data_IF_003081440796
#
_entry.id   IF_003081440796
#
_cell.length_a   1.000
_cell.length_b   1.000
_cell.length_c   1.000
_cell.angle_alpha   90.00
_cell.angle_beta   90.00
_cell.angle_gamma   90.00
#
_symmetry.space_group_name_H-M   'P 1'
#
loop_
_entity.id
_entity.type
_entity.pdbx_description
1 polymer ?
#
# COMPACT_ATOMS: atom_id res chain seq x y z
N UNK A 1 25.90 32.07 -34.96
CA UNK A 1 25.26 31.26 -36.00
C UNK A 1 25.62 30.10 -35.21
N UNK A 2 24.59 29.42 -34.37
CA UNK A 2 24.96 28.57 -33.70
C UNK A 2 23.17 27.83 -33.14
N UNK A 3 23.40 27.10 -32.14
CA UNK A 3 22.30 26.42 -31.25
C UNK A 3 21.60 27.58 -30.38
N UNK A 4 20.23 28.11 -30.86
CA UNK A 4 19.99 29.21 -30.36
C UNK A 4 18.19 28.08 -29.56
N UNK A 5 18.82 28.16 -28.36
CA UNK A 5 17.36 27.89 -27.28
C UNK A 5 16.62 29.14 -26.79
N UNK A 6 14.98 28.94 -27.13
CA UNK A 6 14.36 29.62 -26.38
C UNK A 6 13.21 28.69 -25.57
N UNK A 7 13.20 29.25 -24.42
CA UNK A 7 12.58 29.03 -23.20
C UNK A 7 11.54 29.53 -23.80
N UNK A 8 10.14 28.92 -23.21
CA UNK A 8 8.84 29.55 -23.29
C UNK A 8 8.15 29.76 -21.76
N UNK A 9 8.97 29.06 -20.85
CA UNK A 9 8.71 29.47 -19.68
C UNK A 9 9.77 29.05 -18.72
N UNK A 10 9.55 29.23 -17.29
CA UNK A 10 10.63 28.88 -16.83
C UNK A 10 10.16 27.81 -15.77
N UNK A 11 11.16 26.51 -15.10
CA UNK A 11 10.27 25.48 -14.74
C UNK A 11 10.52 26.02 -13.02
N UNK A 12 10.34 24.95 -11.80
CA UNK A 12 10.26 25.36 -11.04
C UNK A 12 11.17 25.41 -10.24
N UNK A 13 12.32 24.46 -10.94
CA UNK A 13 13.69 24.27 -10.52
C UNK A 13 14.69 25.03 -11.48
N UNK A 14 15.38 25.91 -10.86
CA UNK A 14 16.50 26.55 -11.67
C UNK A 14 17.93 26.22 -12.79
N UNK A 15 17.63 24.60 -11.10
CA UNK A 15 18.42 23.53 -12.01
C UNK A 15 18.31 23.00 -13.42
N UNK A 16 17.10 22.89 -13.78
CA UNK A 16 16.16 22.57 -15.20
C UNK A 16 16.22 23.68 -16.11
N UNK A 17 15.93 24.82 -15.88
CA UNK A 17 16.08 25.56 -16.92
C UNK A 17 17.85 25.80 -17.12
N UNK A 18 18.61 26.02 -16.44
CA UNK A 18 20.14 25.43 -16.23
C UNK A 18 20.93 24.49 -17.28
N UNK A 19 19.87 23.40 -17.03
CA UNK A 19 20.13 22.06 -17.81
C UNK A 19 19.74 22.11 -19.08
N UNK A 20 18.43 23.20 -19.72
CA UNK A 20 18.16 23.49 -20.84
C UNK A 20 19.30 24.16 -21.75
N UNK A 21 19.56 25.56 -20.66
CA UNK A 21 20.53 26.48 -21.39
C UNK A 21 21.85 26.11 -21.73
N UNK A 22 22.25 24.89 -21.00
CA UNK A 22 23.42 23.93 -21.14
C UNK A 22 23.26 23.23 -22.51
N UNK A 23 22.76 22.94 -22.88
CA UNK A 23 22.13 22.36 -24.67
C UNK A 23 23.01 23.55 -25.23
N UNK A 24 22.90 24.59 -25.69
CA UNK A 24 23.55 25.10 -26.34
C UNK A 24 25.66 25.84 -25.86
N UNK A 25 26.19 26.22 -26.82
CA UNK A 25 27.70 26.21 -26.78
C UNK A 25 28.28 25.13 -25.76
N UNK A 26 28.12 23.96 -26.63
CA UNK A 26 28.73 22.94 -26.34
C UNK A 26 30.33 22.98 -27.10
N UNK A 27 31.58 22.73 -26.18
CA UNK A 27 33.00 22.64 -26.62
C UNK A 27 33.17 24.11 -26.70
N UNK A 28 32.75 25.16 -26.49
CA UNK A 28 32.79 26.98 -27.07
C UNK A 28 32.24 26.91 -28.30
N UNK A 29 31.22 26.08 -28.78
CA UNK A 29 30.68 26.56 -30.17
C UNK A 29 29.72 28.09 -29.41
N UNK A 30 29.38 28.42 -30.70
CA UNK A 30 29.07 29.70 -30.43
C UNK A 30 27.17 29.32 -30.40
N UNK A 31 26.24 30.20 -29.43
CA UNK A 31 25.15 30.05 -29.22
C UNK A 31 24.12 30.37 -28.17
N UNK A 32 23.40 30.78 -28.70
CA UNK A 32 22.71 31.62 -27.22
C UNK A 32 21.50 30.77 -26.60
N UNK A 33 20.88 31.77 -25.93
CA UNK A 33 19.75 30.99 -24.95
C UNK A 33 18.39 32.37 -24.42
N UNK A 34 17.70 32.35 -24.48
CA UNK A 34 16.18 33.26 -24.06
C UNK A 34 15.23 33.12 -24.00
N UNK A 35 14.98 33.31 -22.47
CA UNK A 35 13.93 32.31 -21.81
C UNK A 35 12.65 33.71 -22.22
N UNK A 36 11.54 33.21 -22.22
CA UNK A 36 10.47 34.02 -22.45
C UNK A 36 9.35 33.59 -21.05
N UNK A 37 9.50 34.90 -20.26
CA UNK A 37 7.82 34.61 -19.05
C UNK A 37 6.84 35.84 -19.23
N UNK A 38 5.79 34.88 -19.00
CA UNK A 38 4.70 36.08 -18.64
C UNK A 38 3.71 36.03 -17.39
N UNK A 39 3.19 37.02 -16.89
CA UNK A 39 3.10 37.19 -15.58
C UNK A 39 1.95 36.43 -15.41
N UNK A 40 1.20 35.61 -16.40
CA UNK A 40 0.16 34.73 -16.35
C UNK A 40 0.87 33.45 -16.15
N UNK A 41 2.27 32.59 -16.09
CA UNK A 41 2.72 31.40 -16.12
C UNK A 41 2.50 31.18 -14.51
N UNK A 42 2.34 30.10 -14.61
CA UNK A 42 1.96 29.56 -13.10
C UNK A 42 3.25 29.71 -11.73
N UNK A 43 4.51 29.65 -12.18
CA UNK A 43 4.77 30.40 -11.00
C UNK A 43 4.91 31.63 -11.03
N UNK A 44 4.85 32.77 -12.10
CA UNK A 44 4.45 34.17 -11.46
C UNK A 44 3.01 33.89 -10.72
N UNK A 45 1.64 33.41 -11.35
CA UNK A 45 0.62 33.40 -10.40
C UNK A 45 1.07 33.05 -9.32
N UNK A 46 2.13 31.90 -8.58
CA UNK A 46 2.42 31.66 -6.83
C UNK A 46 2.54 32.39 -5.96
N UNK A 47 3.95 33.20 -7.04
CA UNK A 47 5.23 34.20 -6.05
C UNK A 47 5.08 35.49 -6.39
N UNK A 48 3.79 36.23 -7.63
CA UNK A 48 4.72 37.41 -8.46
C UNK A 48 2.61 38.34 -8.68
N UNK A 49 1.72 37.71 -8.59
CA UNK A 49 0.69 38.47 -8.59
C UNK A 49 0.51 40.05 -8.54
N UNK A 50 0.02 40.29 -6.96
CA UNK A 50 -0.05 41.40 -6.35
C UNK A 50 0.56 42.37 -6.21
N UNK A 51 1.98 42.13 -5.85
CA UNK A 51 3.20 43.24 -5.85
C UNK A 51 4.16 43.42 -7.08
N UNK A 52 4.06 43.08 -7.99
CA UNK A 52 4.45 43.23 -9.72
C UNK A 52 3.47 43.83 -10.66
N UNK A 53 2.15 43.29 -10.46
CA UNK A 53 1.36 44.08 -11.05
C UNK A 53 0.81 45.48 -10.35
N UNK A 54 0.98 45.63 -9.69
CA UNK A 54 0.51 47.13 -8.80
C UNK A 54 1.96 48.06 -9.34
N UNK A 55 3.02 47.73 -9.70
CA UNK A 55 4.47 48.09 -10.01
C UNK A 55 4.28 48.77 -11.47
N UNK A 56 3.62 47.49 -12.05
CA UNK A 56 3.37 47.63 -13.40
C UNK A 56 2.51 48.54 -14.30
N UNK A 57 1.29 48.33 -13.24
CA UNK A 57 0.21 49.83 -13.84
C UNK A 57 0.81 50.85 -13.22
N UNK A 58 1.73 50.98 -12.28
CA UNK A 58 2.42 52.12 -11.52
C UNK A 58 3.05 53.00 -13.36
N UNK A 59 4.16 51.90 -13.54
CA UNK A 59 5.02 52.18 -15.02
C UNK A 59 4.28 52.34 -15.68
N UNK A 60 3.08 51.73 -16.28
CA UNK A 60 2.10 52.40 -17.39
C UNK A 60 2.58 51.74 -18.81
N UNK A 61 3.38 50.19 -18.71
CA UNK A 61 3.53 49.44 -19.11
C UNK A 61 2.10 48.86 -20.06
N UNK A 62 2.57 49.11 -21.28
CA UNK A 62 1.03 48.65 -22.40
C UNK A 62 1.24 46.83 -22.19
N UNK A 63 0.42 46.41 -22.83
CA UNK A 63 0.00 44.87 -23.09
C UNK A 63 0.72 44.90 -24.29
N UNK A 64 1.65 43.66 -24.52
CA UNK A 64 2.66 43.73 -25.18
C UNK A 64 4.08 43.96 -25.20
N UNK A 65 4.31 45.08 -24.39
CA UNK A 65 5.88 45.51 -24.16
C UNK A 65 6.75 44.32 -23.56
N UNK A 66 7.64 44.46 -24.05
CA UNK A 66 8.43 43.49 -23.31
C UNK A 66 9.40 43.81 -22.24
N UNK A 67 9.16 43.42 -21.01
CA UNK A 67 10.04 44.03 -20.35
C UNK A 67 11.61 43.44 -19.72
N UNK A 68 12.15 44.26 -19.97
CA UNK A 68 14.26 43.85 -19.33
C UNK A 68 14.41 44.31 -18.22
N UNK A 69 13.90 43.92 -17.06
CA UNK A 69 14.80 44.18 -15.96
C UNK A 69 15.33 43.28 -14.69
N UNK A 70 16.50 43.86 -14.27
CA UNK A 70 16.86 43.41 -13.78
C UNK A 70 15.98 42.38 -12.47
N UNK A 71 15.71 43.78 -12.17
CA UNK A 71 14.57 43.48 -10.44
C UNK A 71 13.09 42.33 -11.23
N UNK A 72 13.32 42.46 -12.26
CA UNK A 72 12.18 41.15 -12.73
C UNK A 72 12.68 39.66 -12.85
N UNK A 73 13.72 39.75 -13.15
CA UNK A 73 14.58 38.77 -13.08
C UNK A 73 15.27 38.19 -11.74
N UNK A 74 15.50 38.99 -11.08
CA UNK A 74 16.10 38.51 -9.53
C UNK A 74 14.55 38.17 -8.82
N UNK A 75 13.05 38.61 -9.18
CA UNK A 75 12.07 38.18 -8.58
C UNK A 75 11.76 37.09 -8.95
N UNK A 76 11.90 36.60 -9.86
CA UNK A 76 11.54 35.02 -10.84
C UNK A 76 12.65 34.08 -10.09
N UNK A 77 14.14 34.76 -9.87
CA UNK A 77 15.37 33.73 -9.03
C UNK A 77 14.45 33.63 -7.72
N UNK A 78 13.77 34.83 -7.21
CA UNK A 78 13.07 34.74 -5.95
C UNK A 78 12.30 33.60 -5.87
N UNK A 79 11.26 33.40 -6.86
CA UNK A 79 10.46 32.46 -7.05
C UNK A 79 10.73 31.06 -6.96
N UNK A 80 11.64 30.83 -7.67
CA UNK A 80 12.39 29.75 -8.23
C UNK A 80 13.06 29.29 -7.19
N UNK A 81 13.90 29.58 -6.08
CA UNK A 81 14.20 29.27 -4.83
C UNK A 81 13.54 29.24 -3.78
N UNK A 82 12.14 29.76 -3.79
CA UNK A 82 11.34 29.66 -2.66
C UNK A 82 10.44 28.15 -3.18
N UNK A 83 10.28 28.03 -4.25
CA UNK A 83 9.48 26.51 -5.04
C UNK A 83 10.57 25.36 -4.39
N UNK A 84 12.00 25.55 -4.84
CA UNK A 84 12.71 24.85 -4.38
C UNK A 84 13.43 24.38 -2.95
N UNK A 85 13.21 25.72 -2.14
CA UNK A 85 12.91 25.35 -0.42
C UNK A 85 11.59 24.74 0.11
N UNK A 86 10.88 24.71 -0.82
CA UNK A 86 9.40 24.16 -0.25
C UNK A 86 9.55 22.49 -1.19
N UNK A 87 9.92 22.22 -2.23
CA UNK A 87 10.28 20.78 -2.55
C UNK A 87 11.18 20.37 -1.78
N UNK A 88 12.16 20.88 -1.18
CA UNK A 88 13.24 19.91 -0.41
C UNK A 88 12.74 19.83 1.10
N UNK A 89 12.18 20.78 1.36
CA UNK A 89 11.30 20.65 2.41
C UNK A 89 10.26 19.10 2.87
N UNK A 90 9.59 19.08 1.36
CA UNK A 90 8.49 17.88 1.14
C UNK A 90 9.33 16.63 1.51
N UNK A 91 10.25 16.69 0.55
CA UNK A 91 11.47 15.35 0.31
C UNK A 91 11.97 15.05 1.90
N UNK A 92 12.47 16.20 2.36
CA UNK A 92 13.05 15.88 3.69
C UNK A 92 12.09 15.53 4.73
N UNK A 93 11.25 15.83 4.68
CA UNK A 93 9.99 15.21 5.69
C UNK A 93 9.56 13.83 5.24
N UNK A 94 9.28 13.35 4.08
CA UNK A 94 9.05 12.42 3.34
C UNK A 94 10.35 11.53 3.88
N UNK A 95 11.76 11.52 3.40
CA UNK A 95 12.62 11.04 4.36
C UNK A 95 13.00 10.47 5.67
N UNK A 96 12.34 11.50 6.49
CA UNK A 96 12.08 11.12 7.90
C UNK A 96 11.16 10.23 8.26
N UNK A 97 9.88 10.62 7.45
CA UNK A 97 9.28 9.27 7.50
C UNK A 97 9.21 7.90 7.41
N UNK A 98 10.23 8.02 5.97
CA UNK A 98 10.70 6.61 5.83
C UNK A 98 11.78 5.77 6.41
N UNK A 99 12.78 6.50 7.17
CA UNK A 99 13.39 6.50 8.16
C UNK A 99 13.05 5.27 8.78
N UNK A 100 12.06 5.72 9.54
CA UNK A 100 11.14 4.52 10.34
C UNK A 100 10.68 3.50 9.63
N UNK A 101 10.22 3.24 8.95
CA UNK A 101 10.22 2.10 7.92
C UNK A 101 11.15 1.33 8.16
N UNK A 102 12.18 2.10 7.48
CA UNK A 102 13.47 1.58 7.03
C UNK A 102 14.12 0.71 7.91
N UNK A 103 14.22 1.29 8.88
CA UNK A 103 14.70 0.61 10.29
C UNK A 103 13.90 -0.69 10.86
N UNK A 104 13.00 -0.40 10.58
CA UNK A 104 11.92 -1.61 11.14
C UNK A 104 11.90 -2.76 9.67
N UNK A 105 12.54 -2.84 8.46
CA UNK A 105 12.32 -3.75 7.59
C UNK A 105 13.32 -3.58 7.70
N UNK A 106 14.37 -3.57 7.72
CA UNK A 106 15.91 -3.84 8.27
C UNK A 106 15.63 -5.43 8.92
N UNK A 107 15.14 -4.98 10.27
CA UNK A 107 15.07 -5.67 10.80
C UNK A 107 13.79 -7.14 10.49
N UNK A 108 13.21 -6.97 10.21
CA UNK A 108 11.96 -8.11 9.71
C UNK A 108 12.75 -9.12 8.68
N UNK A 109 13.29 -7.45 7.65
CA UNK A 109 14.13 -8.74 6.46
C UNK A 109 15.03 -9.69 6.86
N UNK A 110 16.16 -9.28 8.13
CA UNK A 110 17.13 -10.22 8.72
C UNK A 110 16.47 -11.60 9.26
N UNK A 111 14.99 -11.64 10.12
CA UNK A 111 14.51 -12.43 10.28
C UNK A 111 14.21 -13.48 9.13
N UNK A 112 13.20 -13.12 8.12
CA UNK A 112 12.40 -13.40 7.02
C UNK A 112 14.22 -14.04 6.21
N UNK A 113 15.14 -13.50 6.28
CA UNK A 113 16.21 -13.94 5.54
C UNK A 113 16.93 -15.55 6.20
N UNK A 114 17.02 -15.21 7.97
CA UNK A 114 17.13 -16.63 8.83
C UNK A 114 16.18 -17.61 8.49
N UNK A 115 15.26 -17.24 8.10
CA UNK A 115 14.41 -18.22 8.31
C UNK A 115 13.95 -18.59 6.61
N UNK A 116 14.46 -18.18 5.77
CA UNK A 116 14.73 -18.66 4.28
C UNK A 116 15.97 -19.43 4.49
N UNK A 117 17.27 -19.61 4.96
CA UNK A 117 17.91 -19.70 4.71
C UNK A 117 18.51 -21.21 5.69
N UNK A 118 17.44 -20.92 6.92
CA UNK A 118 17.94 -21.65 8.33
C UNK A 118 18.74 -21.85 8.69
N UNK A 119 19.95 -20.62 8.69
CA UNK A 119 20.99 -20.14 9.53
C UNK A 119 20.48 -19.31 10.59
N UNK A 120 20.42 -19.93 11.98
CA UNK A 120 20.46 -19.07 12.89
C UNK A 120 19.23 -19.22 13.23
N UNK A 121 17.94 -19.69 12.71
CA UNK A 121 16.64 -19.69 12.82
C UNK A 121 16.34 -20.56 14.35
N UNK A 122 17.39 -21.82 14.85
CA UNK A 122 16.99 -21.84 15.74
C UNK A 122 17.64 -21.21 17.44
N UNK A 123 18.40 -20.03 16.89
CA UNK A 123 18.75 -19.05 17.87
C UNK A 123 17.75 -18.18 18.14
N UNK A 124 17.05 -17.48 16.92
CA UNK A 124 16.04 -16.71 16.75
C UNK A 124 14.54 -17.59 17.48
N UNK A 125 14.45 -18.27 17.34
CA UNK A 125 13.27 -19.31 17.85
C UNK A 125 13.47 -19.20 19.67
N UNK A 126 15.01 -19.56 20.02
CA UNK A 126 15.30 -19.63 21.52
C UNK A 126 14.87 -17.65 22.01
N UNK A 127 15.38 -16.81 21.18
CA UNK A 127 14.87 -15.60 21.44
C UNK A 127 14.02 -15.26 21.54
N UNK A 128 12.96 -15.76 20.75
CA UNK A 128 11.28 -15.47 20.34
C UNK A 128 10.85 -16.43 21.75
N UNK A 129 11.01 -17.32 22.18
CA UNK A 129 10.58 -18.34 23.33
C UNK A 129 11.07 -17.78 24.00
N UNK A 130 12.25 -16.92 24.77
CA UNK A 130 12.68 -16.34 26.12
C UNK A 130 11.88 -14.86 26.43
N UNK A 131 12.00 -14.09 24.72
CA UNK A 131 11.41 -12.75 24.84
C UNK A 131 9.66 -12.68 25.39
N UNK A 132 9.18 -14.05 25.43
CA UNK A 132 7.88 -14.36 25.17
C UNK A 132 7.18 -14.80 26.72
N UNK A 133 8.28 -15.64 27.01
CA UNK A 133 8.71 -16.23 28.39
C UNK A 133 8.05 -14.52 29.46
N UNK A 134 9.52 -13.71 28.91
CA UNK A 134 10.00 -12.54 29.77
C UNK A 134 8.64 -11.63 29.42
N UNK A 135 7.89 -11.67 28.63
CA UNK A 135 6.72 -10.53 28.40
C UNK A 135 5.17 -11.34 28.96
N UNK A 136 5.21 -12.32 29.40
CA UNK A 136 3.87 -13.30 30.06
C UNK A 136 4.56 -12.89 31.34
N UNK A 137 5.39 -13.19 31.62
CA UNK A 137 5.61 -13.28 33.85
C UNK A 137 5.87 -11.15 33.36
N UNK A 138 6.31 -10.70 33.05
CA UNK A 138 6.30 -9.09 33.20
C UNK A 138 4.77 -8.76 33.57
N UNK A 139 3.75 -9.08 32.55
CA UNK A 139 2.61 -8.60 32.44
C UNK A 139 1.41 -9.50 33.49
N UNK A 140 2.10 -10.26 34.06
CA UNK A 140 1.28 -11.74 34.80
C UNK A 140 1.47 -10.83 36.49
N UNK A 141 3.27 -10.23 36.37
CA UNK A 141 3.52 -9.93 37.84
C UNK A 141 3.39 -8.83 38.41
N UNK A 142 2.97 -8.10 37.48
CA UNK A 142 2.53 -6.38 37.52
C UNK A 142 1.13 -6.70 38.04
N UNK A 143 0.51 -7.57 37.83
CA UNK A 143 -1.23 -7.64 38.47
C UNK A 143 -1.06 -8.53 39.78
N UNK A 144 -0.44 -9.79 39.48
CA UNK A 144 0.23 -11.08 40.43
C UNK A 144 -1.07 -11.85 40.21
N UNK A 145 -1.60 -11.91 39.00
CA UNK A 145 -2.11 -12.90 38.44
C UNK A 145 -1.06 -14.09 38.13
N UNK A 146 -1.46 -15.35 38.33
CA UNK A 146 -0.88 -16.73 38.59
C UNK A 146 -1.79 -17.38 37.87
N UNK A 147 -2.87 -17.10 38.13
CA UNK A 147 -3.72 -18.14 37.21
C UNK A 147 -3.63 -18.03 36.24
N UNK A 148 -3.81 -16.54 35.51
CA UNK A 148 -3.85 -16.27 33.85
C UNK A 148 -1.92 -16.78 33.85
N UNK A 149 -1.17 -16.14 34.48
CA UNK A 149 -0.18 -16.87 33.78
C UNK A 149 0.06 -18.48 33.68
N UNK A 150 -0.82 -19.14 34.58
CA UNK A 150 -0.64 -20.58 34.30
C UNK A 150 -1.52 -20.55 32.95
N UNK A 151 -2.89 -20.03 32.62
CA UNK A 151 -2.81 -20.24 31.58
C UNK A 151 -2.58 -19.75 30.09
N UNK A 152 -1.82 -18.83 30.49
CA UNK A 152 -0.98 -18.45 29.15
C UNK A 152 0.30 -19.32 28.78
N UNK A 153 0.85 -19.91 30.20
CA UNK A 153 1.86 -20.96 29.59
C UNK A 153 1.35 -21.87 28.80
N UNK A 154 0.13 -22.62 29.07
CA UNK A 154 -0.73 -23.94 28.81
C UNK A 154 -0.64 -23.36 27.16
N UNK A 155 -1.94 -22.30 27.17
CA UNK A 155 -1.90 -21.41 25.73
C UNK A 155 -0.76 -21.31 24.48
N UNK A 156 0.37 -21.48 25.03
CA UNK A 156 1.40 -20.87 24.10
C UNK A 156 2.40 -21.65 24.24
N UNK A 157 2.72 -21.92 25.30
CA UNK A 157 4.07 -23.26 25.40
C UNK A 157 3.44 -24.91 25.44
N UNK A 158 2.06 -24.73 25.93
CA UNK A 158 1.65 -25.98 26.18
C UNK A 158 2.27 -26.76 27.30
N UNK A 159 2.49 -25.77 28.42
CA UNK A 159 3.53 -26.68 30.10
C UNK A 159 2.85 -26.30 30.30
N UNK A 160 2.66 -26.94 31.45
CA UNK A 160 1.79 -26.52 33.04
C UNK A 160 3.09 -25.57 33.72
N UNK A 161 2.81 -24.92 34.63
CA UNK A 161 3.85 -23.83 35.28
C UNK A 161 4.69 -24.49 36.17
N UNK A 162 6.05 -24.77 35.91
CA UNK A 162 7.26 -25.12 36.89
C UNK A 162 7.43 -24.49 38.00
N UNK A 163 6.41 -23.39 38.62
CA UNK A 163 6.89 -22.73 39.63
C UNK A 163 4.95 -22.55 40.40
N UNK A 164 5.19 -22.64 42.06
CA UNK A 164 4.03 -22.49 42.81
C UNK A 164 4.06 -21.17 42.91
N UNK A 165 2.35 -20.59 43.32
CA UNK A 165 2.29 -19.68 43.39
C UNK A 165 3.07 -18.94 44.07
N UNK A 166 3.30 -19.78 45.37
CA UNK A 166 4.35 -18.71 46.16
C UNK A 166 5.59 -18.62 45.76
N UNK A 167 5.59 -19.51 44.90
CA UNK A 167 7.42 -19.15 44.74
C UNK A 167 7.13 -17.99 42.86
N UNK A 168 6.12 -17.50 42.29
CA UNK A 168 5.77 -16.65 41.50
C UNK A 168 5.44 -15.72 42.32
N UNK A 169 5.27 -15.16 43.59
CA UNK A 169 5.26 -13.96 44.45
C UNK A 169 6.03 -13.49 45.07
N UNK A 170 7.22 -14.25 45.16
CA UNK A 170 8.63 -14.06 46.19
C UNK A 170 9.94 -13.75 45.08
N UNK A 171 9.38 -14.48 43.65
CA UNK A 171 10.68 -14.29 43.02
C UNK A 171 10.64 -13.15 42.16
N UNK A 172 11.93 -13.02 42.05
CA UNK A 172 11.94 -11.48 40.69
C UNK A 172 11.46 -12.14 39.24
N UNK A 173 10.96 -11.16 38.61
CA UNK A 173 10.47 -11.33 36.95
C UNK A 173 11.92 -12.31 36.27
N UNK A 174 13.03 -11.85 36.40
CA UNK A 174 14.28 -12.24 35.68
C UNK A 174 14.39 -13.90 36.12
N UNK A 175 14.47 -14.18 37.71
CA UNK A 175 14.49 -15.63 38.03
C UNK A 175 13.51 -16.62 37.27
N UNK A 176 11.99 -15.92 37.84
CA UNK A 176 10.54 -16.62 37.15
C UNK A 176 10.83 -16.76 35.43
N UNK A 177 11.58 -15.97 34.82
CA UNK A 177 11.65 -15.96 33.49
C UNK A 177 12.57 -16.87 32.95
N UNK A 178 13.81 -16.95 33.76
CA UNK A 178 15.06 -18.16 33.36
C UNK A 178 14.36 -19.68 33.87
N UNK A 179 13.39 -19.64 35.06
CA UNK A 179 12.98 -20.31 34.97
C UNK A 179 12.13 -21.41 34.19
N UNK A 180 11.01 -20.17 33.94
CA UNK A 180 9.97 -21.01 32.27
C UNK A 180 10.61 -21.06 31.28
N UNK A 181 11.54 -20.39 30.80
CA UNK A 181 12.54 -20.61 30.01
C UNK A 181 12.87 -21.88 29.61
N UNK A 182 14.09 -21.51 30.46
CA UNK A 182 14.54 -23.45 30.78
C UNK A 182 13.61 -24.94 30.61
N UNK A 183 12.35 -24.36 31.38
CA UNK A 183 11.36 -25.64 31.48
C UNK A 183 10.77 -25.98 30.12
N UNK A 184 10.33 -24.74 29.43
CA UNK A 184 10.02 -24.11 27.77
C UNK A 184 10.98 -25.12 26.85
N UNK A 185 12.19 -24.63 26.85
CA UNK A 185 13.25 -25.02 25.80
C UNK A 185 13.45 -26.74 26.00
N UNK A 186 13.56 -26.99 27.38
CA UNK A 186 13.27 -28.81 27.58
C UNK A 186 12.28 -29.66 27.01
N UNK A 187 11.10 -29.13 27.16
CA UNK A 187 9.68 -29.31 26.41
C UNK A 187 9.79 -29.20 25.04
N UNK A 188 10.10 -28.49 24.56
CA UNK A 188 10.58 -28.44 23.17
C UNK A 188 11.20 -29.06 22.34
N UNK A 189 12.94 -29.38 23.02
CA UNK A 189 13.33 -30.34 22.43
C UNK A 189 13.00 -31.76 22.60
N UNK A 190 12.11 -32.17 23.78
CA UNK A 190 11.52 -33.33 23.71
C UNK A 190 10.19 -33.46 22.59
N UNK A 191 9.65 -32.31 22.21
CA UNK A 191 8.45 -32.61 21.71
C UNK A 191 9.07 -32.89 20.19
N UNK A 192 10.51 -31.33 19.48
CA UNK A 192 11.01 -31.34 18.40
C UNK A 192 11.49 -33.17 17.96
N UNK A 193 12.22 -33.95 19.27
CA UNK A 193 12.51 -35.44 19.02
C UNK A 193 11.17 -36.04 18.98
N UNK A 194 10.14 -35.59 19.41
CA UNK A 194 9.02 -36.78 19.27
C UNK A 194 8.24 -36.51 18.19
N UNK A 195 7.89 -35.70 17.28
CA UNK A 195 7.52 -35.23 16.32
C UNK A 195 8.12 -35.72 14.86
N UNK A 196 9.86 -35.77 15.37
CA UNK A 196 10.51 -36.56 14.08
C UNK A 196 10.22 -38.29 13.70
N UNK A 197 10.26 -38.47 15.52
CA UNK A 197 10.21 -40.10 15.30
C UNK A 197 9.06 -40.26 14.91
N UNK A 198 7.66 -39.66 14.87
CA UNK A 198 6.51 -40.03 14.32
C UNK A 198 6.29 -40.05 12.76
N UNK A 199 7.04 -38.83 12.55
CA UNK A 199 7.16 -38.51 10.66
C UNK A 199 8.29 -39.43 10.30
N UNK A 200 8.77 -40.41 11.35
CA UNK A 200 9.89 -41.34 10.15
C UNK A 200 9.08 -42.89 9.48
N UNK A 201 8.03 -43.03 10.01
CA UNK A 201 7.87 -44.30 9.59
C UNK A 201 6.76 -43.67 8.23
N UNK A 202 5.97 -42.62 8.50
CA UNK A 202 5.74 -42.07 6.99
C UNK A 202 6.33 -41.48 5.95
N UNK A 203 7.84 -41.34 5.90
CA UNK A 203 8.79 -40.63 5.43
C UNK A 203 9.23 -41.81 5.23
N UNK A 204 9.82 -42.95 5.25
CA UNK A 204 10.12 -44.12 5.11
C UNK A 204 9.13 -45.23 4.32
N UNK A 205 7.70 -45.31 4.30
CA UNK A 205 6.63 -45.76 3.31
C UNK A 205 6.76 -44.85 2.06
N UNK A 206 7.10 -43.47 2.24
CA UNK A 206 6.86 -42.76 1.28
C UNK A 206 8.00 -43.22 0.16
N UNK A 207 9.07 -43.14 0.54
CA UNK A 207 10.19 -43.07 -0.22
C UNK A 207 11.11 -44.60 -0.32
N UNK A 208 10.61 -45.76 0.32
CA UNK A 208 10.20 -47.08 -0.37
C UNK A 208 9.51 -47.29 -1.20
N UNK A 209 8.57 -46.89 -1.75
CA UNK A 209 7.79 -47.11 -2.48
C UNK A 209 8.34 -46.95 -3.95
N UNK A 210 8.54 -47.59 -4.86
CA UNK A 210 9.47 -47.30 -6.08
C UNK A 210 8.57 -47.33 -7.17
N UNK A 211 7.16 -46.16 -7.18
CA UNK A 211 6.77 -45.83 -7.87
C UNK A 211 6.64 -43.88 -7.96
N UNK A 212 7.62 -44.05 -6.69
CA UNK A 212 7.45 -42.46 -5.88
C UNK A 212 8.54 -41.63 -6.49
N UNK A 213 9.09 -41.63 -7.67
CA UNK A 213 10.45 -40.93 -7.97
C UNK A 213 10.19 -39.05 -7.35
N UNK A 214 9.80 -38.71 -6.21
CA UNK A 214 9.90 -37.46 -5.26
C UNK A 214 10.65 -37.09 -5.05
N UNK A 215 11.41 -35.62 -5.70
CA UNK A 215 11.99 -35.29 -4.96
C UNK A 215 12.18 -34.67 -3.57
N UNK A 216 10.12 -33.88 -3.53
CA UNK A 216 10.12 -33.43 -2.77
C UNK A 216 8.76 -33.29 -2.38
N UNK A 217 8.55 -33.99 -0.91
CA UNK A 217 6.97 -33.96 -0.28
C UNK A 217 6.31 -32.48 0.25
N UNK A 218 5.25 -32.59 -0.03
CA UNK A 218 4.40 -32.12 0.85
C UNK A 218 3.50 -32.56 2.15
N UNK A 219 3.84 -31.87 3.23
CA UNK A 219 3.37 -32.69 4.60
C UNK A 219 2.66 -31.56 5.34
N UNK A 220 1.24 -31.35 5.40
CA UNK A 220 0.49 -30.51 6.10
C UNK A 220 0.47 -30.84 7.52
N UNK A 221 0.98 -29.56 8.22
CA UNK A 221 1.09 -29.45 9.78
C UNK A 221 -0.22 -28.76 10.74
N UNK A 222 -0.67 -29.27 11.50
CA UNK A 222 -2.17 -28.37 11.95
C UNK A 222 -1.75 -28.28 13.67
N UNK A 223 -2.07 -27.06 14.14
CA UNK A 223 -2.59 -26.71 15.39
C UNK A 223 -4.07 -26.98 16.00
N UNK A 224 -4.52 -26.99 15.25
CA UNK A 224 -5.74 -27.80 15.17
C UNK A 224 -6.91 -26.45 14.49
N UNK A 225 -6.39 -25.42 14.42
CA UNK A 225 -7.15 -24.27 13.73
C UNK A 225 -6.52 -23.92 12.39
N UNK A 226 -4.96 -24.18 12.32
CA UNK A 226 -4.75 -23.50 10.93
C UNK A 226 -3.77 -24.67 10.39
N UNK A 227 -4.12 -25.49 9.21
CA UNK A 227 -2.76 -26.29 8.12
C UNK A 227 -1.66 -25.16 7.61
N UNK A 228 -0.87 -25.36 7.79
CA UNK A 228 0.06 -25.52 7.17
C UNK A 228 1.19 -26.47 6.11
N UNK A 229 1.23 -26.44 4.76
CA UNK A 229 1.62 -27.17 4.18
C UNK A 229 3.59 -26.89 3.72
N UNK A 230 4.05 -27.96 4.42
CA UNK A 230 5.30 -27.60 4.56
C UNK A 230 5.66 -28.68 3.64
N UNK A 231 6.99 -27.89 2.70
CA UNK A 231 7.87 -28.69 1.82
C UNK A 231 9.00 -28.76 2.28
N UNK A 232 9.61 -29.92 2.11
CA UNK A 232 10.18 -30.88 2.50
C UNK A 232 11.56 -31.62 1.51
N UNK A 233 12.57 -32.12 1.15
CA UNK A 233 13.68 -32.86 0.74
C UNK A 233 13.18 -34.24 1.07
N UNK A 234 12.87 -35.38 0.26
CA UNK A 234 12.71 -36.93 0.74
C UNK A 234 13.64 -37.46 1.24
N UNK A 235 14.61 -37.18 0.75
CA UNK A 235 15.69 -37.84 0.89
C UNK A 235 16.48 -37.48 1.87
N UNK A 236 16.73 -36.04 2.38
CA UNK A 236 17.50 -35.69 3.15
C UNK A 236 16.45 -35.69 4.58
N UNK A 237 15.32 -35.72 4.24
CA UNK A 237 14.51 -36.11 5.44
C UNK A 237 14.77 -37.90 6.02
N UNK A 238 14.83 -38.75 5.19
CA UNK A 238 14.98 -39.83 5.50
C UNK A 238 16.75 -40.16 6.32
N UNK A 239 17.22 -39.91 5.01
CA UNK A 239 19.29 -39.47 5.80
C UNK A 239 19.09 -38.80 7.28
N UNK A 240 18.28 -37.93 7.55
CA UNK A 240 18.55 -37.43 8.81
C UNK A 240 17.55 -37.53 10.05
N UNK A 241 16.73 -38.85 9.39
CA UNK A 241 16.05 -39.55 10.72
C UNK A 241 14.35 -38.44 10.93
N UNK A 242 13.97 -37.65 9.79
CA UNK A 242 12.87 -36.31 10.04
C UNK A 242 13.17 -35.18 10.67
N UNK A 243 14.72 -35.20 10.92
CA UNK A 243 15.30 -34.11 11.89
C UNK A 243 14.65 -32.77 10.69
N UNK A 244 15.32 -33.13 9.48
CA UNK A 244 15.16 -32.27 8.18
C UNK A 244 13.38 -31.43 8.18
N UNK A 245 12.65 -32.18 8.28
CA UNK A 245 11.08 -32.05 8.67
C UNK A 245 11.10 -30.96 9.03
N UNK A 246 11.75 -31.26 10.34
CA UNK A 246 11.23 -30.37 11.87
C UNK A 246 12.15 -28.96 11.96
N UNK A 247 13.23 -28.77 10.90
CA UNK A 247 13.90 -27.56 10.58
C UNK A 247 12.78 -26.76 9.21
N UNK A 248 12.49 -27.60 8.18
CA UNK A 248 11.54 -27.12 7.23
C UNK A 248 10.60 -26.02 7.92
N UNK A 249 9.68 -27.08 8.79
CA UNK A 249 8.49 -26.95 9.26
C UNK A 249 8.47 -25.20 9.75
N UNK A 250 9.44 -25.01 11.10
CA UNK A 250 10.03 -24.49 11.83
C UNK A 250 10.52 -22.89 10.70
N UNK A 251 10.93 -23.03 9.44
CA UNK A 251 11.12 -22.07 8.47
C UNK A 251 9.94 -21.85 8.17
N UNK A 252 9.17 -22.42 6.90
CA UNK A 252 8.21 -22.47 6.92
C UNK A 252 7.00 -21.56 7.60
N UNK A 253 6.80 -22.18 8.68
CA UNK A 253 5.80 -21.12 10.13
C UNK A 253 6.53 -19.60 10.28
N UNK A 254 7.58 -20.03 10.49
CA UNK A 254 8.30 -18.40 10.93
C UNK A 254 8.40 -17.47 9.60
N UNK A 255 8.48 -17.90 8.36
CA UNK A 255 8.17 -17.09 7.23
C UNK A 255 6.52 -16.79 7.07
N UNK A 256 6.16 -17.86 7.39
CA UNK A 256 4.49 -17.81 7.00
C UNK A 256 3.65 -16.84 7.53
N UNK A 257 4.13 -16.76 8.79
CA UNK A 257 3.35 -15.49 10.15
C UNK A 257 4.55 -14.62 10.23
N UNK A 258 5.59 -14.41 9.98
CA UNK A 258 6.51 -13.07 10.04
C UNK A 258 5.84 -12.16 8.80
N UNK A 259 5.41 -13.24 6.79
CA UNK A 259 4.78 -12.20 5.93
C UNK A 259 3.73 -12.07 6.36
N UNK A 260 2.52 -12.55 6.73
CA UNK A 260 1.27 -12.05 7.31
C UNK A 260 1.25 -11.14 8.05
N UNK A 261 2.24 -10.97 9.46
CA UNK A 261 2.17 -9.40 10.60
C UNK A 261 2.64 -8.41 9.55
N UNK A 262 3.55 -8.33 8.59
CA UNK A 262 4.70 -7.49 8.36
C UNK A 262 3.59 -7.13 7.00
N UNK A 263 3.01 -7.53 6.61
CA UNK A 263 1.89 -7.15 5.58
C UNK A 263 0.80 -6.68 6.38
N UNK A 264 0.02 -6.93 7.42
CA UNK A 264 -0.72 -6.53 8.28
C UNK A 264 -0.25 -4.96 8.46
N UNK A 265 0.92 -4.89 9.44
CA UNK A 265 1.55 -4.08 9.72
C UNK A 265 1.85 -2.59 8.72
N UNK A 266 2.29 -3.25 7.30
CA UNK A 266 2.72 -1.90 6.32
C UNK A 266 1.23 -1.57 6.60
N UNK A 267 0.41 -2.07 6.04
CA UNK A 267 -1.37 -1.45 6.27
C UNK A 267 -1.45 -0.20 7.20
N UNK A 268 -1.25 -0.61 8.63
CA UNK A 268 -0.96 0.42 9.91
C UNK A 268 -0.36 1.42 9.65
N UNK A 269 0.76 0.95 9.33
CA UNK A 269 1.71 2.17 9.45
C UNK A 269 1.04 3.65 7.99
N UNK A 270 0.70 3.01 7.09
CA UNK A 270 0.22 3.62 6.16
C UNK A 270 -1.29 4.73 6.42
N UNK A 271 -1.82 4.06 7.25
CA UNK A 271 -2.87 4.45 7.82
C UNK A 271 -2.49 5.39 9.19
N UNK A 272 -1.12 5.05 9.98
CA UNK A 272 -0.90 5.93 10.58
C UNK A 272 -0.37 7.28 10.10
N UNK A 273 0.27 6.92 8.72
CA UNK A 273 1.07 8.34 8.16
C UNK A 273 0.20 9.07 8.02
N UNK A 274 -1.52 8.22 7.52
CA UNK A 274 -2.26 9.52 7.26
C UNK A 274 -3.22 10.12 8.74
N UNK A 275 -3.58 9.58 9.75
CA UNK A 275 -4.17 10.09 10.77
C UNK A 275 -2.86 10.80 11.55
N UNK A 276 -1.97 10.95 11.57
CA UNK A 276 -0.90 11.51 12.01
C UNK A 276 -0.73 13.00 11.32
N UNK A 277 -1.36 13.79 10.52
CA UNK A 277 -1.20 14.34 9.91
C UNK A 277 -2.22 15.13 10.25
N UNK A 278 -3.59 14.90 11.41
CA UNK A 278 -4.36 15.62 11.88
C UNK A 278 -3.83 16.05 13.46
N UNK A 279 -2.27 15.44 13.75
CA UNK A 279 -2.18 15.94 15.09
C UNK A 279 -1.79 17.37 14.50
N UNK A 280 -1.32 18.30 13.59
CA UNK A 280 -1.23 19.11 13.43
C UNK A 280 -2.05 20.39 14.08
N UNK A 281 -3.47 19.87 14.00
CA UNK A 281 -4.42 20.58 15.10
C UNK A 281 -4.22 20.74 16.58
N UNK A 282 -3.25 19.59 16.91
CA UNK A 282 -3.15 19.58 18.46
C UNK A 282 -1.89 20.58 18.73
N UNK A 283 -1.68 20.86 17.64
CA UNK A 283 -0.10 22.05 17.92
C UNK A 283 1.60 21.08 18.20
N UNK A 284 0.77 19.56 18.25
CA UNK A 284 1.94 18.83 18.34
C UNK A 284 3.11 18.37 17.04
N UNK A 285 3.71 18.07 16.72
CA UNK A 285 5.13 17.55 15.83
C UNK A 285 4.25 16.13 15.17
N UNK A 286 3.71 16.15 14.21
CA UNK A 286 3.63 15.05 13.45
C UNK A 286 4.76 13.15 13.52
N UNK A 287 5.93 14.70 13.23
CA UNK A 287 6.86 13.11 13.01
C UNK A 287 7.24 12.68 14.21
N UNK A 288 7.20 12.99 15.17
CA UNK A 288 7.42 12.70 16.88
C UNK A 288 5.85 11.63 16.84
N UNK A 289 4.82 12.29 17.09
CA UNK A 289 3.91 11.45 17.02
C UNK A 289 4.49 10.22 16.14
N UNK A 290 4.30 10.18 14.69
CA UNK A 290 4.60 8.98 14.01
C UNK A 290 5.59 7.86 14.30
N UNK A 291 6.64 8.47 15.16
CA UNK A 291 7.68 7.78 15.56
C UNK A 291 7.49 6.95 16.54
N UNK A 292 6.78 7.48 17.54
CA UNK A 292 6.14 6.87 18.51
C UNK A 292 5.45 5.91 18.72
N UNK A 293 4.05 6.30 17.79
CA UNK A 293 3.02 5.51 17.83
C UNK A 293 3.51 3.88 16.74
N UNK A 294 4.68 4.28 15.87
CA UNK A 294 5.24 3.07 14.70
C UNK A 294 6.36 2.33 15.94
N UNK A 295 6.66 3.14 16.26
CA UNK A 295 7.63 2.14 17.67
C UNK A 295 6.63 1.21 18.25
N UNK A 296 5.80 1.54 18.80
CA UNK A 296 4.40 0.47 19.67
C UNK A 296 3.74 -0.29 18.80
N UNK A 297 3.45 -0.41 17.57
CA UNK A 297 2.77 -0.98 16.24
C UNK A 297 3.68 -1.83 16.11
N UNK A 298 4.88 -1.37 16.00
CA UNK A 298 6.00 -2.45 15.51
C UNK A 298 6.85 -3.78 16.79
N UNK A 299 6.38 -2.92 17.64
CA UNK A 299 6.91 -3.99 19.06
C UNK A 299 5.51 -4.46 19.22
N UNK A 300 4.16 -3.64 19.16
CA UNK A 300 3.52 -5.36 19.34
C UNK A 300 2.73 -6.28 18.36
N UNK A 301 3.49 -5.57 16.92
CA UNK A 301 3.53 -6.73 15.52
C UNK A 301 4.59 -7.73 16.11
N UNK A 302 6.02 -7.06 16.57
CA UNK A 302 6.89 -8.23 17.01
C UNK A 302 6.40 -9.74 17.74
N UNK A 303 5.94 -8.87 19.20
CA UNK A 303 5.49 -9.87 20.12
C UNK A 303 4.48 -10.44 19.72
N UNK A 304 3.04 -10.06 19.22
CA UNK A 304 2.38 -11.07 18.23
C UNK A 304 3.09 -11.93 17.41
N UNK A 305 4.03 -11.88 16.36
CA UNK A 305 4.77 -12.58 15.54
C UNK A 305 5.38 -14.06 16.71
N UNK A 306 6.00 -13.13 17.52
CA UNK A 306 6.79 -13.88 19.17
C UNK A 306 5.73 -14.99 19.25
N UNK A 307 4.91 -14.29 20.15
CA UNK A 307 3.22 -15.77 20.51
C UNK A 307 2.85 -16.46 19.52
N UNK A 308 2.53 -16.03 18.01
CA UNK A 308 1.89 -17.02 16.97
C UNK A 308 2.69 -17.92 16.92
N UNK A 309 3.63 -17.41 16.10
CA UNK A 309 4.81 -18.26 16.18
C UNK A 309 5.16 -19.43 16.83
N UNK A 310 5.61 -19.41 18.60
CA UNK A 310 5.47 -20.09 19.79
C UNK A 310 5.02 -20.86 19.94
N UNK A 311 3.23 -20.48 19.95
CA UNK A 311 2.20 -21.38 19.82
C UNK A 311 1.80 -22.24 19.03
N UNK A 312 2.17 -22.02 17.39
CA UNK A 312 2.07 -22.96 16.26
C UNK A 312 3.18 -23.91 16.65
N UNK A 313 4.37 -23.33 16.65
CA UNK A 313 5.43 -24.61 16.98
C UNK A 313 5.09 -25.40 18.02
N UNK A 314 4.56 -25.23 19.49
CA UNK A 314 4.36 -26.17 20.24
C UNK A 314 3.05 -26.70 20.01
N UNK A 315 2.19 -26.50 19.38
CA UNK A 315 1.04 -26.86 19.32
C UNK A 315 0.84 -27.87 18.09
N UNK A 316 1.48 -27.34 16.92
CA UNK A 316 1.51 -28.10 15.69
C UNK A 316 1.58 -29.37 15.32
N UNK A 317 1.26 -30.67 15.22
CA UNK A 317 1.58 -32.21 14.68
C UNK A 317 1.43 -32.29 13.54
N UNK A 318 1.56 -33.47 13.21
CA UNK A 318 1.35 -34.06 12.14
C UNK A 318 -0.04 -34.88 12.38
N UNK A 319 -0.86 -34.59 11.33
CA UNK A 319 -2.13 -35.15 11.23
C UNK A 319 -2.27 -36.27 11.20
N UNK A 320 -2.74 -36.89 12.27
CA UNK A 320 -2.63 -38.78 12.00
C UNK A 320 -3.61 -39.52 11.50
N UNK A 321 -4.28 -38.92 10.58
CA UNK A 321 -5.30 -40.03 9.95
C UNK A 321 -4.89 -40.13 8.44
N UNK A 322 -4.53 -39.37 7.46
CA UNK A 322 -4.36 -39.68 6.21
C UNK A 322 -3.39 -39.78 5.10
N UNK A 323 -2.53 -40.83 4.94
CA UNK A 323 -1.22 -40.91 3.82
C UNK A 323 -1.79 -39.89 2.50
N UNK A 324 -3.10 -40.29 2.42
CA UNK A 324 -3.69 -39.66 0.86
C UNK A 324 -3.40 -37.92 0.91
N UNK A 325 -2.78 -37.26 1.28
CA UNK A 325 -2.77 -36.08 1.22
C UNK A 325 -1.73 -35.30 1.17
N UNK A 326 -0.73 -36.27 0.87
CA UNK A 326 1.06 -36.05 0.65
C UNK A 326 0.93 -36.21 -0.83
N UNK A 327 0.96 -35.00 -1.33
CA UNK A 327 1.23 -34.68 -2.53
C UNK A 327 2.49 -34.23 -3.15
N UNK A 328 2.84 -34.52 -4.44
CA UNK A 328 4.24 -34.52 -4.88
C UNK A 328 4.07 -32.05 -4.90
N UNK A 329 4.96 -31.65 -4.59
CA UNK A 329 5.24 -30.35 -4.70
C UNK A 329 5.62 -29.78 -6.19
N UNK A 330 4.13 -29.77 -6.61
CA UNK A 330 4.34 -28.81 -8.79
C UNK A 330 4.88 -27.63 -8.43
N UNK A 331 6.19 -26.99 -9.02
CA UNK A 331 5.60 -25.41 -8.46
C UNK A 331 4.54 -25.10 -9.46
N UNK A 332 3.59 -24.43 -8.97
CA UNK A 332 2.62 -23.62 -9.63
C UNK A 332 3.00 -22.33 -9.88
N UNK A 333 3.74 -22.04 -10.98
CA UNK A 333 3.72 -20.86 -11.52
C UNK A 333 2.25 -19.58 -11.30
N UNK A 334 1.88 -19.60 -10.31
CA UNK A 334 0.85 -18.84 -10.39
C UNK A 334 1.17 -17.10 -10.87
N UNK A 335 0.71 -17.16 -12.05
CA UNK A 335 0.36 -15.37 -12.06
C UNK A 335 -0.34 -15.27 -11.21
N UNK A 336 0.25 -13.98 -10.39
CA UNK A 336 -0.84 -13.67 -9.57
C UNK A 336 -0.36 -11.98 -10.27
N UNK A 337 -1.88 -11.59 -10.83
CA UNK A 337 -2.29 -10.32 -11.59
C UNK A 337 -2.46 -9.58 -10.71
N UNK A 338 -1.11 -8.88 -9.74
CA UNK A 338 -1.59 -8.27 -8.65
C UNK A 338 -1.89 -6.38 -9.86
N UNK A 339 -3.24 -6.55 -9.05
CA UNK A 339 -3.04 -4.87 -9.27
C UNK A 339 -2.49 -3.58 -8.95
N UNK A 340 -1.08 -3.25 -9.65
CA UNK A 340 0.01 -2.64 -8.99
C UNK A 340 -0.80 -1.29 -8.48
N UNK A 341 -2.09 -0.79 -8.76
CA UNK A 341 -2.45 0.17 -8.58
C UNK A 341 -3.02 0.69 -7.46
N UNK A 342 -2.66 1.08 -6.41
CA UNK A 342 -3.25 2.04 -5.02
C UNK A 342 -4.21 2.53 -5.63
N UNK A 343 -5.62 2.44 -5.41
CA UNK A 343 -6.43 3.77 -4.83
C UNK A 343 -5.80 4.84 -4.60
N UNK A 344 -5.32 5.60 -5.23
CA UNK A 344 -5.16 7.23 -4.88
C UNK A 344 -5.94 8.00 -4.01
N UNK A 345 -6.05 7.84 -2.89
CA UNK A 345 -7.01 8.93 -1.81
C UNK A 345 -6.24 9.65 -2.12
N UNK A 346 -6.99 10.68 -3.05
CA UNK A 346 -6.18 12.31 -3.18
C UNK A 346 -5.88 12.90 -1.40
N UNK A 347 -5.09 13.33 -1.32
CA UNK A 347 -4.27 14.50 -0.52
C UNK A 347 -5.11 15.39 -0.59
N UNK A 348 -5.52 16.37 0.89
CA UNK A 348 -6.75 17.34 0.73
C UNK A 348 -6.46 18.56 -0.06
N UNK A 349 -4.91 18.52 -0.69
CA UNK A 349 -4.92 19.95 -2.09
C UNK A 349 -4.74 19.43 -2.87
N UNK A 350 -5.13 17.75 -3.27
CA UNK A 350 -5.94 17.80 -4.54
C UNK A 350 -6.96 17.73 -4.93
N UNK A 351 -7.71 16.77 -3.61
CA UNK A 351 -9.04 16.59 -3.58
C UNK A 351 -9.61 18.34 -3.98
N UNK A 352 -8.95 19.51 -2.96
CA UNK A 352 -9.67 20.67 -3.63
C UNK A 352 -9.08 21.51 -4.58
N UNK A 353 -8.19 20.70 -5.18
CA UNK A 353 -7.93 21.03 -6.91
C UNK A 353 -9.12 20.58 -7.65
N UNK A 354 -9.26 19.04 -7.50
CA UNK A 354 -10.55 18.20 -7.89
C UNK A 354 -11.97 19.27 -7.99
N UNK A 355 -12.16 19.88 -6.45
CA UNK A 355 -13.29 20.29 -5.87
C UNK A 355 -13.50 21.52 -6.96
N UNK A 356 -11.92 22.04 -7.33
CA UNK A 356 -11.63 23.28 -7.67
C UNK A 356 -11.95 23.24 -9.58
N UNK A 357 -11.90 22.20 -10.19
CA UNK A 357 -12.15 22.01 -11.37
C UNK A 357 -13.59 21.77 -11.60
N UNK A 358 -13.95 20.75 -10.31
CA UNK A 358 -15.19 20.36 -10.20
C UNK A 358 -16.60 21.17 -10.58
N UNK A 359 -16.12 22.24 -9.82
CA UNK A 359 -16.99 23.80 -9.68
C UNK A 359 -16.78 24.61 -11.34
N UNK A 360 -15.38 24.29 -12.41
CA UNK A 360 -15.83 24.87 -13.87
C UNK A 360 -16.12 23.75 -14.33
N UNK A 361 -16.92 22.04 -13.83
CA UNK A 361 -17.03 21.10 -15.02
C UNK A 361 -19.20 21.50 -14.41
N UNK A 362 -19.37 22.40 -14.42
CA UNK A 362 -21.12 21.90 -14.73
C UNK A 362 -21.44 21.31 -15.86
N UNK A 363 -21.76 20.12 -15.94
CA UNK A 363 -22.08 18.95 -16.71
C UNK A 363 -22.96 19.93 -17.76
N UNK A 364 -22.64 20.39 -19.09
CA UNK A 364 -23.30 20.37 -20.09
C UNK A 364 -24.67 18.90 -20.21
N UNK A 365 -25.45 19.64 -19.96
CA UNK A 365 -26.28 18.02 -19.85
C UNK A 365 -26.73 18.46 -21.18
N UNK A 366 -26.47 16.95 -21.84
CA UNK A 366 -26.71 16.29 -22.87
C UNK A 366 -27.95 16.77 -23.27
N UNK A 367 -28.69 17.37 -23.66
CA UNK A 367 -29.94 17.96 -24.33
C UNK A 367 -30.29 16.72 -25.00
N UNK A 368 -31.16 15.84 -24.81
CA UNK A 368 -31.71 14.34 -25.43
C UNK A 368 -32.50 14.90 -26.48
N UNK A 369 -31.96 15.10 -27.72
CA UNK A 369 -32.95 15.18 -29.10
C UNK A 369 -33.96 14.83 -29.14
N UNK A 370 -34.87 15.18 -28.98
CA UNK A 370 -35.79 14.47 -29.78
C UNK A 370 -36.08 14.43 -31.01
N UNK A 371 -35.68 13.10 -31.71
CA UNK A 371 -36.04 12.42 -32.95
C UNK A 371 -37.82 12.88 -32.99
N UNK A 372 -38.33 13.33 -34.36
CA UNK A 372 -39.31 13.77 -34.70
C UNK A 372 -39.67 12.78 -35.50
N UNK A 373 -40.80 12.23 -35.34
CA UNK A 373 -41.47 10.79 -36.20
C UNK A 373 -41.92 11.58 -37.76
N UNK A 374 -42.39 12.47 -38.00
CA UNK A 374 -42.43 13.20 -39.04
C UNK A 374 -41.52 13.75 -39.78
N UNK A 375 -41.40 14.30 -41.05
CA UNK A 375 -40.71 15.30 -41.58
C UNK A 375 -41.44 16.74 -41.94
N UNK A 376 -40.38 17.85 -41.27
CA UNK A 376 -40.92 18.79 -41.10
C UNK A 376 -41.43 19.71 -42.43
N UNK A 377 -42.60 19.80 -42.54
CA UNK A 377 -43.12 20.45 -43.91
C UNK A 377 -43.37 21.95 -43.60
N UNK A 378 -42.81 22.49 -44.40
CA UNK A 378 -42.32 24.13 -44.69
C UNK A 378 -43.78 24.93 -44.79
N UNK A 379 -43.72 26.32 -44.17
CA UNK A 379 -44.67 27.14 -44.25
C UNK A 379 -45.19 27.18 -45.80
N UNK A 380 -44.29 27.22 -46.85
CA UNK A 380 -44.71 27.38 -48.79
C UNK A 380 -45.13 25.44 -49.06
N UNK A 381 -44.96 24.97 -48.24
CA UNK A 381 -45.23 23.21 -49.40
C UNK A 381 -46.64 23.41 -48.99
N UNK A 382 -46.56 22.87 -51.08
CA UNK A 382 -48.05 22.39 -50.54
C UNK A 382 -48.02 21.07 -50.37
N UNK A 383 -49.45 21.18 -49.67
CA UNK A 383 -49.90 19.61 -48.99
C UNK A 383 -51.30 19.30 -49.42
N UNK A 384 -51.78 18.62 -49.51
CA UNK A 384 -53.54 18.11 -49.68
C UNK A 384 -53.92 17.50 -48.87
N UNK A 385 -54.71 18.22 -48.31
CA UNK A 385 -55.61 18.18 -47.38
C UNK A 385 -57.27 17.51 -47.77
N UNK A 386 -57.78 16.87 -46.86
CA UNK A 386 -59.61 16.07 -46.93
C UNK A 386 -60.13 16.63 -45.84
N UNK A 387 -61.55 17.33 -46.25
CA UNK A 387 -62.19 17.30 -45.12
C UNK A 387 -63.02 16.04 -44.69
N UNK A 388 -63.20 16.07 -43.71
CA UNK A 388 -63.27 14.93 -42.61
C UNK A 388 -65.02 14.70 -43.05
N UNK A 389 -65.55 15.40 -43.22
CA UNK A 389 -67.25 15.11 -43.29
C UNK A 389 -67.83 15.82 -44.67
N UNK A 390 -67.27 15.57 -46.14
CA UNK A 390 -67.57 15.46 -47.16
C UNK A 390 -66.46 14.69 -48.19
N UNK A 391 -65.43 14.26 -47.70
CA UNK A 391 -64.18 13.66 -48.45
C UNK A 391 -63.86 14.67 -49.76
N UNK A 392 -63.87 15.48 -49.68
CA UNK A 392 -63.55 16.57 -50.64
C UNK A 392 -61.97 16.85 -50.83
N UNK A 393 -61.06 16.57 -51.55
CA UNK A 393 -59.04 16.86 -51.17
C UNK A 393 -58.68 18.29 -51.80
N UNK A 394 -58.51 18.96 -51.52
CA UNK A 394 -57.54 20.36 -52.07
C UNK A 394 -56.13 20.27 -51.80
N UNK A 395 -55.75 20.93 -52.48
CA UNK A 395 -54.22 20.94 -52.94
C UNK A 395 -53.99 22.74 -52.55
N UNK A 396 -53.22 22.91 -50.96
CA UNK A 396 -52.82 24.27 -50.96
C UNK A 396 -51.90 24.39 -49.98
N UNK A 397 -51.03 25.67 -50.07
CA UNK A 397 -49.53 25.98 -49.23
C UNK A 397 -49.99 25.59 -48.02
N UNK A 398 -49.10 24.88 -46.83
CA UNK A 398 -49.36 24.13 -45.49
C UNK A 398 -49.62 25.98 -44.82
N UNK A 399 -48.92 26.54 -45.06
CA UNK A 399 -49.46 28.24 -43.97
C UNK A 399 -51.26 28.23 -43.93
N UNK A 400 -51.91 28.19 -45.16
CA UNK A 400 -53.21 27.80 -45.16
C UNK A 400 -53.87 26.58 -45.05
N UNK A 401 -53.66 25.61 -44.90
CA UNK A 401 -54.08 24.42 -44.58
C UNK A 401 -53.88 24.24 -42.98
N UNK A 402 -52.95 25.13 -42.67
CA UNK A 402 -52.21 24.74 -40.89
C UNK A 402 -53.80 25.00 -40.04
N UNK A 403 -54.85 26.14 -40.86
CA UNK A 403 -55.59 26.75 -40.16
C UNK A 403 -56.61 25.90 -40.45
N UNK A 404 -57.08 25.31 -41.43
CA UNK A 404 -58.20 24.46 -41.59
C UNK A 404 -57.93 22.99 -40.62
N UNK A 405 -56.33 22.44 -40.61
CA UNK A 405 -56.07 21.49 -40.08
C UNK A 405 -56.04 21.65 -37.98
N UNK A 406 -56.01 22.92 -37.93
CA UNK A 406 -56.33 22.73 -36.30
C UNK A 406 -57.36 23.21 -35.95
N UNK A 407 -58.30 23.71 -36.76
CA UNK A 407 -59.75 23.67 -36.87
C UNK A 407 -60.25 22.03 -36.46
N UNK A 408 -59.64 20.98 -36.85
CA UNK A 408 -59.86 19.85 -36.86
C UNK A 408 -60.68 19.34 -38.01
N UNK A 409 -61.61 20.14 -39.24
CA UNK A 409 -62.52 19.82 -39.79
C UNK A 409 -61.77 19.20 -41.59
N UNK A 410 -60.55 19.10 -41.39
CA UNK A 410 -59.56 19.01 -42.46
C UNK A 410 -58.45 18.15 -41.94
N UNK A 411 -58.24 16.96 -42.32
CA UNK A 411 -56.67 16.26 -42.19
C UNK A 411 -55.72 15.98 -43.41
N UNK A 412 -54.52 16.14 -43.00
CA UNK A 412 -53.82 15.96 -43.86
C UNK A 412 -53.24 14.19 -44.76
N UNK A 413 -53.10 14.18 -45.60
CA UNK A 413 -53.20 13.21 -46.10
C UNK A 413 -51.44 12.81 -47.39
#
# INVERSE_FOLDING_TARGET
GGLAIVGTERHDSRRVDRQLRGRSGRQGDVGSSQFYVSLEDNLMRLFGSERVAKVMDRMGLKEGEVIQHSMMTKSIERAQKKVEENNFGVRKRLLEYDDVMNAQREVVYKRRKHALHGERLKVDIANMMYDTCELIVSTNKQYNDFKNFEFELIRYFSITSPLSESDFNKLSETEITGKVYKATLDYYTEKTARSAREALPIITEVYKNDGNKFERIIIPFTDGIKTLNVVTDLKKSYETGGAQLINDFEKNITLAIVDEAWKKHLRKMDELKQSVQLAVHEQKDPLLIYKFEAFKLFSNMLNGVNKEVISFLFKGDLPQQNVSNIQEAKEIRQKEDYKLSKDEVPNSDTLSAENRAAGQTQQRQITETIVRDQPKINRNDTVKIQNVANGQIEEMKYKKAEVLINNGTWVLI
#
